data_IF_886844121358
#
_entry.id   IF_886844121358
#
_cell.length_a   1.000
_cell.length_b   1.000
_cell.length_c   1.000
_cell.angle_alpha   90.00
_cell.angle_beta   90.00
_cell.angle_gamma   90.00
#
_symmetry.space_group_name_H-M   'P 1'
#
loop_
_entity.id
_entity.type
_entity.pdbx_description
1 polymer ?
#
# COMPACT_ATOMS: atom_id res chain seq x y z
N UNK A 1 15.59 41.53 49.27
CA UNK A 1 16.65 40.40 48.43
C UNK A 1 15.72 39.41 47.66
N UNK A 2 14.85 39.45 46.78
CA UNK A 2 15.29 39.62 45.84
C UNK A 2 15.65 37.96 44.69
N UNK A 3 14.96 37.52 44.02
CA UNK A 3 15.40 36.27 43.32
C UNK A 3 14.11 34.91 43.16
N UNK A 4 12.82 35.14 42.95
CA UNK A 4 12.86 34.06 41.51
C UNK A 4 13.35 32.95 41.02
N UNK A 5 12.20 31.64 40.60
CA UNK A 5 12.14 30.80 39.59
C UNK A 5 13.50 30.04 39.65
N UNK A 6 12.98 28.51 39.62
CA UNK A 6 13.67 27.03 38.03
C UNK A 6 12.54 26.11 38.84
N UNK A 7 11.51 25.85 37.91
CA UNK A 7 11.10 24.46 37.01
C UNK A 7 10.57 23.18 38.10
N UNK A 8 9.47 23.49 38.21
CA UNK A 8 8.57 22.60 36.84
C UNK A 8 8.68 21.27 36.28
N UNK A 9 9.32 20.21 37.47
CA UNK A 9 8.59 18.87 37.03
C UNK A 9 8.84 17.82 38.14
N UNK A 10 7.98 17.51 38.31
CA UNK A 10 7.47 15.70 37.95
C UNK A 10 5.90 15.50 38.62
N UNK A 11 5.19 16.42 38.15
CA UNK A 11 3.90 15.97 38.58
C UNK A 11 2.67 16.46 37.30
N UNK A 12 2.80 15.07 36.13
CA UNK A 12 1.69 14.66 35.51
C UNK A 12 2.51 12.88 35.28
N UNK A 13 1.21 12.61 35.66
CA UNK A 13 0.70 11.57 35.86
C UNK A 13 0.99 9.81 35.03
N UNK A 14 1.41 9.41 36.27
CA UNK A 14 1.05 8.06 35.97
C UNK A 14 -0.51 7.88 35.47
N UNK A 15 -0.40 7.20 33.87
CA UNK A 15 -1.64 6.69 33.50
C UNK A 15 -1.00 5.39 32.82
N UNK A 16 -1.02 4.44 33.67
CA UNK A 16 -1.91 3.08 32.79
C UNK A 16 -1.91 2.63 31.87
N UNK A 17 -1.41 1.64 31.85
CA UNK A 17 -1.53 0.04 31.52
C UNK A 17 -3.07 -0.06 30.82
N UNK A 18 -2.60 -0.49 29.79
CA UNK A 18 -3.90 -1.43 29.03
C UNK A 18 -4.77 -1.09 28.19
N UNK A 19 -3.79 -1.07 26.58
CA UNK A 19 -4.82 -0.39 25.45
C UNK A 19 -3.63 -0.39 24.49
N UNK A 20 -3.37 -1.06 23.67
CA UNK A 20 -4.01 -1.21 22.92
C UNK A 20 -3.56 -1.20 21.50
N UNK A 21 -2.88 -1.79 20.41
CA UNK A 21 -2.59 -1.49 19.09
C UNK A 21 -1.39 0.10 18.96
N UNK A 22 -0.31 -0.47 18.82
CA UNK A 22 0.59 0.44 18.44
C UNK A 22 0.60 1.77 16.80
N UNK A 23 -0.18 3.03 17.88
CA UNK A 23 -0.58 3.78 16.71
C UNK A 23 0.89 4.76 16.24
N UNK A 24 0.87 4.64 15.17
CA UNK A 24 1.57 5.51 14.23
C UNK A 24 1.05 6.83 13.89
N UNK A 25 1.32 7.81 14.50
CA UNK A 25 0.95 9.17 14.27
C UNK A 25 1.82 9.90 13.18
N UNK A 26 0.82 10.45 12.37
CA UNK A 26 1.51 11.37 11.71
C UNK A 26 0.99 12.54 11.80
N UNK A 27 1.23 13.81 12.36
CA UNK A 27 1.40 14.95 12.95
C UNK A 27 1.87 16.07 11.50
N UNK A 28 0.46 17.13 11.52
CA UNK A 28 0.62 17.86 10.03
C UNK A 28 0.26 18.93 10.72
N UNK A 29 -0.28 19.47 12.05
CA UNK A 29 -0.88 20.91 12.12
C UNK A 29 -2.39 20.89 12.07
N UNK A 30 -3.30 20.24 11.27
CA UNK A 30 -4.33 20.12 10.74
C UNK A 30 -5.31 19.05 11.24
N UNK A 31 -4.91 18.32 12.01
CA UNK A 31 -5.74 16.98 13.21
C UNK A 31 -5.07 15.52 12.92
N UNK A 32 -4.88 14.79 13.79
CA UNK A 32 -4.37 13.38 14.08
C UNK A 32 -5.35 12.67 12.77
N UNK A 33 -4.64 11.90 11.51
CA UNK A 33 -5.63 11.16 10.70
C UNK A 33 -5.06 9.19 11.09
N UNK A 34 -5.94 8.88 11.67
CA UNK A 34 -5.48 7.66 12.49
C UNK A 34 -5.79 6.33 11.63
N UNK A 35 -4.98 5.62 11.31
CA UNK A 35 -4.75 4.79 10.35
C UNK A 35 -5.30 3.20 11.06
N UNK A 36 -5.75 2.37 10.52
CA UNK A 36 -6.22 1.29 11.01
C UNK A 36 -5.23 -0.28 10.95
N UNK A 37 -4.60 -0.62 12.34
CA UNK A 37 -3.60 -1.72 11.30
C UNK A 37 -4.44 -2.97 11.09
N UNK A 38 -3.95 -3.51 10.14
CA UNK A 38 -4.35 -4.62 9.66
C UNK A 38 -3.79 -5.87 9.06
N UNK A 39 -3.55 -7.50 9.54
CA UNK A 39 -2.80 -8.00 9.60
C UNK A 39 -3.02 -8.92 8.48
N UNK A 40 -2.36 -8.79 6.95
CA UNK A 40 -2.69 -8.55 5.44
C UNK A 40 -1.55 -9.70 5.06
N UNK A 41 -1.32 -10.59 4.12
CA UNK A 41 -1.17 -10.88 2.89
C UNK A 41 -0.58 -10.54 2.07
N UNK A 42 0.71 -9.98 1.91
CA UNK A 42 1.25 -9.38 0.83
C UNK A 42 1.93 -10.47 0.45
N UNK A 43 1.71 -10.23 -1.42
CA UNK A 43 2.48 -10.65 -2.47
C UNK A 43 3.55 -9.33 -3.45
N UNK A 44 4.00 -9.35 -4.03
CA UNK A 44 4.48 -7.98 -5.42
C UNK A 44 4.44 -8.99 -6.39
N UNK A 45 4.30 -8.27 -7.80
CA UNK A 45 3.77 -7.62 -8.64
C UNK A 45 4.46 -7.13 -9.60
N UNK A 46 4.72 -7.52 -11.05
CA UNK A 46 5.72 -6.06 -11.63
C UNK A 46 4.74 -6.38 -13.45
N UNK A 47 4.88 -5.45 -14.73
CA UNK A 47 4.30 -5.45 -15.19
C UNK A 47 4.89 -6.13 -16.39
N UNK A 48 5.48 -7.65 -16.21
CA UNK A 48 5.61 -8.29 -17.11
C UNK A 48 4.67 -9.10 -17.07
N UNK A 49 4.99 -10.03 -18.67
CA UNK A 49 3.90 -11.44 -18.91
C UNK A 49 3.34 -12.32 -18.23
N UNK A 50 4.05 -12.63 -17.06
CA UNK A 50 4.17 -13.87 -15.84
C UNK A 50 3.07 -13.38 -14.60
N UNK A 51 3.38 -12.26 -14.42
CA UNK A 51 2.53 -11.52 -13.28
C UNK A 51 1.45 -10.94 -13.70
N UNK A 52 1.42 -10.57 -15.11
CA UNK A 52 -0.44 -9.94 -15.45
C UNK A 52 -1.12 -10.52 -16.65
N UNK A 53 -0.24 -11.41 -17.04
CA UNK A 53 -0.65 -12.69 -17.51
C UNK A 53 -1.03 -12.18 -18.96
N UNK A 54 0.26 -11.79 -19.91
CA UNK A 54 -0.15 -11.11 -20.98
C UNK A 54 1.35 -11.93 -22.09
N UNK A 55 1.35 -12.19 -22.93
CA UNK A 55 2.33 -12.27 -23.88
C UNK A 55 2.21 -11.70 -25.20
N UNK A 56 3.21 -11.67 -25.96
CA UNK A 56 3.06 -11.23 -27.48
C UNK A 56 2.57 -12.37 -28.74
N UNK A 57 1.73 -11.68 -29.05
CA UNK A 57 1.19 -12.69 -30.62
C UNK A 57 2.10 -12.60 -31.81
N UNK A 58 2.04 -13.70 -32.37
CA UNK A 58 3.32 -13.55 -33.34
C UNK A 58 3.10 -12.44 -34.45
N UNK A 59 2.68 -11.17 -33.99
CA UNK A 59 2.84 -10.33 -34.58
C UNK A 59 3.77 -9.41 -34.04
N UNK A 60 3.95 -9.44 -32.80
CA UNK A 60 4.73 -8.73 -31.41
C UNK A 60 4.05 -7.94 -30.59
N UNK A 61 2.50 -8.19 -30.72
CA UNK A 61 1.64 -6.97 -30.02
C UNK A 61 1.54 -8.14 -28.26
N UNK A 62 1.14 -7.24 -27.81
CA UNK A 62 0.87 -7.92 -25.89
C UNK A 62 -0.86 -8.04 -26.08
N UNK A 63 -0.92 -8.80 -25.70
CA UNK A 63 -2.16 -10.17 -25.90
C UNK A 63 -2.80 -10.91 -24.63
N UNK A 64 -4.08 -10.63 -23.86
CA UNK A 64 -4.18 -11.65 -22.82
C UNK A 64 -3.71 -13.35 -22.71
N UNK A 65 -2.70 -13.83 -22.16
CA UNK A 65 -2.12 -14.97 -22.29
C UNK A 65 -3.17 -16.06 -21.82
N UNK A 66 -4.38 -15.60 -20.32
CA UNK A 66 -5.21 -17.00 -20.12
C UNK A 66 -6.24 -16.07 -19.77
N UNK A 67 -7.33 -16.91 -19.31
CA UNK A 67 -8.96 -16.79 -18.89
C UNK A 67 -9.75 -16.39 -20.29
N UNK A 68 -10.88 -15.85 -19.77
CA UNK A 68 -11.92 -15.59 -21.06
C UNK A 68 -11.35 -14.76 -22.59
N UNK A 69 -10.66 -13.66 -21.59
CA UNK A 69 -10.23 -12.71 -23.15
C UNK A 69 -9.12 -13.18 -23.39
N UNK A 70 -8.26 -14.08 -23.63
CA UNK A 70 -7.22 -14.78 -23.96
C UNK A 70 -7.07 -14.35 -25.71
N UNK A 71 -6.13 -14.15 -25.38
CA UNK A 71 -5.95 -13.65 -27.27
C UNK A 71 -5.88 -12.00 -27.55
N UNK A 72 -6.89 -11.33 -26.98
CA UNK A 72 -6.92 -10.43 -26.97
C UNK A 72 -6.05 -9.22 -26.40
N UNK A 73 -6.31 -7.87 -27.28
CA UNK A 73 -5.25 -6.63 -27.17
C UNK A 73 -4.80 -6.56 -25.45
N UNK A 74 -3.91 -6.28 -25.17
CA UNK A 74 -3.84 -6.03 -23.74
C UNK A 74 -2.76 -4.72 -23.56
N UNK A 75 -3.23 -3.99 -22.08
CA UNK A 75 -2.84 -2.99 -21.70
C UNK A 75 -1.89 -3.09 -20.84
N UNK A 76 -0.76 -2.99 -21.70
CA UNK A 76 0.76 -3.55 -20.31
C UNK A 76 1.07 -2.37 -19.80
N UNK A 77 1.34 -2.50 -18.50
CA UNK A 77 0.83 -1.79 -17.25
C UNK A 77 0.37 -0.76 -17.03
N UNK A 78 -0.73 -0.89 -17.38
CA UNK A 78 -2.11 -0.28 -17.23
C UNK A 78 -3.08 -0.67 -15.91
N UNK A 79 -3.38 -0.40 -14.73
CA UNK A 79 -4.17 -0.96 -13.54
C UNK A 79 -5.45 -0.44 -14.39
N UNK A 80 -6.27 -1.09 -13.29
CA UNK A 80 -7.59 -1.21 -13.09
C UNK A 80 -8.13 -0.05 -12.79
N UNK A 81 -7.35 0.73 -12.30
CA UNK A 81 -8.39 2.50 -12.19
C UNK A 81 -7.66 2.85 -13.46
N UNK A 82 -7.16 2.85 -14.23
CA UNK A 82 -6.80 3.18 -15.44
C UNK A 82 -5.92 3.76 -15.56
N UNK A 83 -5.04 4.26 -14.24
CA UNK A 83 -3.63 4.71 -14.36
C UNK A 83 -2.32 3.52 -15.08
N UNK A 84 -1.38 4.29 -15.23
CA UNK A 84 -0.26 3.55 -15.23
C UNK A 84 0.91 3.10 -14.05
N UNK A 85 0.69 2.09 -13.78
CA UNK A 85 1.53 1.30 -12.35
C UNK A 85 2.71 2.10 -12.24
N UNK A 86 3.28 2.24 -10.80
CA UNK A 86 4.27 2.86 -10.22
C UNK A 86 4.71 2.41 -9.29
N UNK A 87 5.85 2.54 -8.80
CA UNK A 87 6.34 2.09 -7.31
C UNK A 87 5.67 2.87 -6.02
N UNK A 88 4.53 2.02 -5.48
CA UNK A 88 3.26 3.09 -4.43
C UNK A 88 2.02 2.10 -5.01
N UNK A 89 1.40 1.69 -6.52
CA UNK A 89 0.47 1.49 -6.76
C UNK A 89 0.14 -0.36 -6.16
N UNK A 90 -0.72 -0.12 -5.58
CA UNK A 90 -1.32 -1.53 -4.84
C UNK A 90 -2.68 -1.88 -5.54
N UNK A 91 -2.27 -3.36 -5.32
CA UNK A 91 -3.46 -4.46 -5.92
C UNK A 91 -4.48 -4.84 -5.07
N UNK A 92 -5.62 -4.86 -4.65
CA UNK A 92 -6.50 -5.61 -3.55
C UNK A 92 -7.84 -5.61 -3.88
N UNK A 93 -8.93 -6.09 -2.95
CA UNK A 93 -10.03 -6.65 -3.42
C UNK A 93 -10.81 -5.37 -3.08
N UNK A 94 -11.69 -4.15 -4.05
CA UNK A 94 -12.17 -3.10 -4.33
C UNK A 94 -13.10 -3.24 -2.89
N UNK A 95 -14.05 -4.15 -2.89
CA UNK A 95 -14.63 -4.64 -2.30
C UNK A 95 -14.65 -3.72 -0.51
N UNK A 96 -13.57 -3.90 -0.27
CA UNK A 96 -12.49 -4.18 1.15
C UNK A 96 -11.89 -2.83 1.30
N UNK A 97 -11.29 -2.56 0.27
CA UNK A 97 -10.25 -1.39 -0.13
C UNK A 97 -10.08 -0.70 -1.24
N UNK A 98 -11.14 0.41 -1.32
CA UNK A 98 -12.03 0.81 -2.63
C UNK A 98 -10.49 1.92 -3.27
N UNK A 99 -10.92 1.92 -4.70
CA UNK A 99 -9.83 2.78 -5.57
C UNK A 99 -9.55 3.73 -4.58
N UNK A 100 -8.09 4.44 -4.38
CA UNK A 100 -7.48 5.20 -3.95
C UNK A 100 -7.85 5.32 -2.19
N UNK A 101 -7.47 4.09 -1.79
CA UNK A 101 -7.42 3.63 -0.46
C UNK A 101 -5.80 3.96 0.01
N UNK A 102 -5.56 4.77 0.94
CA UNK A 102 -4.11 4.35 1.36
C UNK A 102 -3.94 3.09 2.13
N UNK A 103 -2.55 3.15 2.14
CA UNK A 103 -2.17 1.38 3.31
C UNK A 103 -0.39 2.21 2.94
N UNK A 104 -0.06 2.15 4.26
CA UNK A 104 1.50 1.69 4.89
C UNK A 104 1.82 0.43 4.77
N UNK A 105 2.63 0.01 4.20
CA UNK A 105 3.10 -1.30 4.17
C UNK A 105 4.47 -1.41 4.92
N UNK A 106 4.96 -1.76 6.07
CA UNK A 106 6.54 -2.33 6.16
C UNK A 106 7.05 -2.59 5.49
N UNK A 107 8.51 -1.91 5.10
CA UNK A 107 9.31 -2.07 4.47
C UNK A 107 8.94 -2.31 2.56
N UNK A 108 7.88 -1.29 2.65
CA UNK A 108 7.79 -1.16 1.31
C UNK A 108 7.50 0.01 0.96
N UNK A 109 6.75 1.17 2.00
CA UNK A 109 6.40 2.71 2.10
C UNK A 109 4.38 2.70 1.74
N UNK A 110 4.12 3.86 1.53
CA UNK A 110 2.98 4.02 1.27
C UNK A 110 2.90 3.90 -0.01
N UNK A 111 1.05 2.79 -0.36
CA UNK A 111 0.93 2.70 -1.74
C UNK A 111 -0.80 3.43 -1.30
N UNK A 112 -1.32 3.43 -2.63
CA UNK A 112 -2.49 3.39 -3.14
C UNK A 112 -3.23 2.47 -3.65
N UNK A 113 -4.42 1.92 -3.76
CA UNK A 113 -4.99 0.57 -4.19
C UNK A 113 -5.81 1.24 -5.34
N UNK A 114 -5.06 1.29 -6.34
CA UNK A 114 -5.43 1.49 -7.92
C UNK A 114 -5.31 0.65 -9.07
N UNK A 115 -5.18 -0.83 -8.61
CA UNK A 115 -5.28 -1.71 -9.18
C UNK A 115 -6.35 -3.62 -8.28
N UNK A 116 -6.72 -4.20 -9.54
CA UNK A 116 -6.86 -5.63 -9.62
C UNK A 116 -6.80 -6.33 -9.87
N UNK A 117 -6.17 -7.73 -9.09
CA UNK A 117 -5.86 -8.95 -9.77
C UNK A 117 -7.26 -10.42 -8.96
N UNK A 118 -6.61 -10.66 -10.79
CA UNK A 118 -7.57 -12.09 -10.37
C UNK A 118 -7.49 -12.72 -9.14
N UNK A 119 -6.51 -13.00 -8.65
CA UNK A 119 -6.15 -14.21 -7.25
C UNK A 119 -6.09 -13.15 -5.87
N UNK A 120 -6.30 -11.83 -6.28
CA UNK A 120 -5.93 -10.58 -4.78
C UNK A 120 -7.82 -10.45 -4.71
N UNK A 121 -7.86 -11.55 -3.98
CA UNK A 121 -9.50 -11.58 -2.77
C UNK A 121 -9.05 -11.92 -1.77
N UNK A 122 -10.32 -10.92 -1.35
CA UNK A 122 -10.09 -11.00 0.35
C UNK A 122 -10.32 -9.92 1.54
N UNK A 123 -10.60 -9.79 2.86
CA UNK A 123 -9.69 -8.85 3.25
C UNK A 123 -8.29 -8.41 3.52
N UNK A 124 -8.08 -10.01 3.42
CA UNK A 124 -6.52 -9.76 3.76
C UNK A 124 -5.22 -10.21 2.94
N UNK A 125 -5.52 -9.64 1.77
CA UNK A 125 -4.72 -10.15 0.40
C UNK A 125 -4.74 -8.80 -0.18
N UNK A 126 -3.01 -8.41 -0.40
CA UNK A 126 -2.77 -6.75 -1.29
C UNK A 126 -1.17 -7.50 -2.28
N UNK A 127 -1.34 -7.05 -3.21
CA UNK A 127 -0.10 -7.12 -4.12
C UNK A 127 0.69 -5.96 -4.75
N UNK A 128 1.98 -5.70 -4.05
CA UNK A 128 2.65 -4.55 -4.50
C UNK A 128 3.51 -4.67 -5.86
N UNK A 129 2.98 -3.07 -6.51
CA UNK A 129 3.90 -3.11 -7.18
C UNK A 129 5.18 -3.26 -7.27
N UNK A 130 6.15 -3.68 -7.91
CA UNK A 130 7.74 -3.54 -8.80
C UNK A 130 8.09 -2.98 -10.04
N UNK A 131 8.70 -2.15 -10.14
CA UNK A 131 9.47 -2.30 -11.90
C UNK A 131 9.85 -3.69 -12.19
N UNK A 132 10.57 -4.34 -11.80
CA UNK A 132 11.35 -5.42 -12.22
C UNK A 132 10.20 -6.38 -11.80
N UNK A 133 10.58 -7.77 -11.96
CA UNK A 133 10.19 -9.28 -12.01
C UNK A 133 11.63 -9.78 -10.59
N UNK A 134 12.74 -9.24 -10.53
CA UNK A 134 13.27 -9.15 -9.49
C UNK A 134 13.16 -8.95 -8.19
N UNK A 135 12.82 -7.37 -8.31
CA UNK A 135 12.51 -6.69 -6.72
C UNK A 135 10.96 -7.63 -6.23
N UNK A 136 9.81 -8.13 -7.07
CA UNK A 136 8.69 -8.95 -7.16
C UNK A 136 9.43 -9.91 -6.16
N UNK A 137 10.33 -10.78 -6.94
CA UNK A 137 10.44 -11.58 -6.60
C UNK A 137 11.65 -11.51 -4.94
N UNK A 138 12.37 -10.74 -5.08
CA UNK A 138 12.46 -10.76 -3.57
C UNK A 138 11.75 -10.19 -2.19
N UNK A 139 10.92 -9.62 -2.70
CA UNK A 139 9.83 -9.35 -1.95
C UNK A 139 9.15 -10.65 -1.72
N UNK A 140 8.59 -11.61 -2.42
CA UNK A 140 8.46 -12.56 -1.57
C UNK A 140 6.96 -12.78 -1.15
N UNK A 141 6.69 -13.25 -0.74
CA UNK A 141 5.20 -13.73 0.10
C UNK A 141 5.02 -13.42 1.36
N UNK A 142 4.39 -12.64 2.30
CA UNK A 142 4.96 -12.06 3.28
C UNK A 142 3.38 -11.83 4.30
N UNK A 143 3.48 -12.26 5.75
CA UNK A 143 2.68 -11.95 6.65
C UNK A 143 3.19 -10.69 7.43
N UNK A 144 1.81 -8.92 7.19
CA UNK A 144 2.87 -7.96 7.39
C UNK A 144 1.65 -7.89 8.45
N UNK A 145 1.77 -6.49 9.51
CA UNK A 145 0.99 -5.45 9.93
C UNK A 145 1.42 -3.93 8.92
N UNK A 146 -0.18 -3.92 8.04
CA UNK A 146 -0.15 -2.62 7.09
C UNK A 146 -0.99 -1.62 8.28
N UNK A 147 -0.91 -0.16 7.72
CA UNK A 147 -2.09 0.20 8.38
C UNK A 147 -2.27 1.38 7.28
N UNK A 148 -4.02 0.94 7.44
CA UNK A 148 -5.09 1.24 6.38
C UNK A 148 -5.54 2.42 6.91
N UNK A 149 -5.39 3.51 5.90
CA UNK A 149 -6.06 5.16 6.67
C UNK A 149 -7.60 4.85 5.91
N UNK A 150 -8.31 5.92 6.25
CA UNK A 150 -9.46 6.56 6.00
C UNK A 150 -9.99 6.66 4.15
N UNK A 151 -10.65 6.39 3.78
CA UNK A 151 -11.01 7.45 2.48
C UNK A 151 -11.04 8.84 2.30
N UNK A 152 -10.28 9.29 1.43
CA UNK A 152 -10.17 10.57 1.13
C UNK A 152 -8.82 11.54 1.81
N UNK A 153 -8.06 10.56 2.69
CA UNK A 153 -6.71 9.96 2.99
C UNK A 153 -5.99 11.22 1.52
N UNK A 154 -5.17 12.21 1.87
CA UNK A 154 -4.19 12.19 1.07
C UNK A 154 -2.83 11.15 0.50
N UNK A 155 -2.93 10.78 -0.58
CA UNK A 155 -2.32 9.93 -1.10
C UNK A 155 -0.94 9.99 -0.85
N UNK A 156 -0.08 10.81 -0.07
CA UNK A 156 0.78 10.72 0.44
C UNK A 156 1.58 12.14 1.64
N UNK A 157 1.63 11.43 2.56
CA UNK A 157 2.22 12.58 3.42
C UNK A 157 3.86 13.01 3.13
N UNK A 158 3.56 14.93 2.69
CA UNK A 158 4.56 15.38 2.19
C UNK A 158 6.35 15.18 2.35
N UNK A 159 6.32 14.34 3.05
CA UNK A 159 7.75 14.14 3.40
C UNK A 159 7.97 12.56 3.86
N UNK A 160 6.83 11.57 3.09
CA UNK A 160 7.14 9.88 3.25
C UNK A 160 8.11 9.70 2.25
N UNK A 161 9.17 8.40 2.41
CA UNK A 161 9.86 8.26 1.38
C UNK A 161 9.44 7.16 0.56
N UNK A 162 9.76 7.58 -0.59
CA UNK A 162 9.23 6.74 -1.85
C UNK A 162 9.02 5.36 -1.37
N UNK A 163 7.89 5.01 -1.77
CA UNK A 163 7.75 3.55 -2.05
C UNK A 163 9.04 2.55 -3.07
N UNK A 164 9.85 1.56 -2.48
CA UNK A 164 10.11 0.82 -3.05
C UNK A 164 10.10 -0.03 -3.67
#
# INVERSE_FOLDING_TARGET
MHGKFVILTVALFAALALGGCTVFFLDRGDGVTYGKIVRIETTAYCPCGVCCSWKFDPHGRPVVAAGRNRGKPKAVGITASGKRAHPGTLAADTRYYPMGTVIYVPGYGYGIVEDRGGDIKGRRRLDLFFNTHAEARRWGRRKIEAVVFPQGTPAMPQNAPAPR
#
